data_IF_105539026011
#
_entry.id   IF_105539026011
#
_cell.length_a   1.000
_cell.length_b   1.000
_cell.length_c   1.000
_cell.angle_alpha   90.00
_cell.angle_beta   90.00
_cell.angle_gamma   90.00
#
_symmetry.space_group_name_H-M   'P 1'
#
loop_
_entity.id
_entity.type
_entity.pdbx_description
1 polymer ?
#
# COMPACT_ATOMS: atom_id res chain seq x y z
N UNK A 1 -22.90 -45.32 40.64
CA UNK A 1 -23.25 -44.03 39.83
C UNK A 1 -22.99 -44.81 38.44
N UNK A 2 -23.66 -43.97 37.76
CA UNK A 2 -23.88 -44.08 36.07
C UNK A 2 -23.38 -43.48 35.25
N UNK A 3 -23.19 -43.23 34.24
CA UNK A 3 -22.11 -42.27 33.18
C UNK A 3 -23.77 -42.13 32.26
N UNK A 4 -23.30 -40.88 32.06
CA UNK A 4 -24.16 -40.73 30.41
C UNK A 4 -23.79 -39.96 29.30
N UNK A 5 -23.51 -40.25 28.47
CA UNK A 5 -22.66 -39.76 27.12
C UNK A 5 -23.41 -39.69 25.77
N UNK A 6 -23.03 -38.01 25.26
CA UNK A 6 -23.47 -38.10 23.81
C UNK A 6 -22.43 -37.37 23.28
N UNK A 7 -22.51 -38.17 21.94
CA UNK A 7 -20.78 -37.38 21.16
C UNK A 7 -22.26 -36.76 19.84
N UNK A 8 -21.87 -35.94 19.27
CA UNK A 8 -22.04 -35.61 17.60
C UNK A 8 -20.81 -35.63 17.09
N UNK A 9 -20.90 -36.07 15.61
CA UNK A 9 -19.69 -36.29 14.75
C UNK A 9 -20.50 -35.70 13.41
N UNK A 10 -19.31 -34.91 12.88
CA UNK A 10 -19.82 -34.34 11.43
C UNK A 10 -19.56 -35.53 10.50
N UNK A 11 -20.23 -35.04 9.39
CA UNK A 11 -20.62 -36.61 8.43
C UNK A 11 -19.30 -36.01 7.10
N UNK A 12 -19.32 -36.23 6.17
CA UNK A 12 -18.69 -36.40 4.92
C UNK A 12 -18.94 -35.39 4.02
N UNK A 13 -18.21 -34.79 3.11
CA UNK A 13 -18.71 -33.80 2.48
C UNK A 13 -18.10 -33.77 0.53
N UNK A 14 -18.80 -33.93 -0.05
CA UNK A 14 -18.36 -33.63 -2.17
C UNK A 14 -18.65 -32.62 -2.14
N UNK A 15 -17.84 -32.56 -3.01
CA UNK A 15 -17.68 -31.32 -4.17
C UNK A 15 -17.88 -31.82 -4.84
N UNK A 16 -19.16 -31.14 -5.18
CA UNK A 16 -19.98 -31.03 -6.55
C UNK A 16 -19.73 -29.84 -7.55
N UNK A 17 -19.37 -29.62 -8.97
CA UNK A 17 -19.66 -28.79 -9.65
C UNK A 17 -20.56 -28.39 -10.57
N UNK A 18 -21.25 -27.29 -10.46
CA UNK A 18 -22.64 -27.10 -11.50
C UNK A 18 -21.92 -26.62 -12.66
N UNK A 19 -22.85 -26.44 -13.70
CA UNK A 19 -22.78 -25.94 -14.90
C UNK A 19 -22.17 -25.09 -15.34
N UNK A 20 -22.03 -24.14 -14.42
CA UNK A 20 -21.54 -22.34 -14.04
C UNK A 20 -20.52 -23.02 -13.67
N UNK A 21 -20.00 -24.05 -13.45
CA UNK A 21 -18.46 -24.05 -12.71
C UNK A 21 -18.27 -23.68 -10.97
N UNK A 22 -19.39 -23.73 -10.41
CA UNK A 22 -19.08 -23.29 -9.11
C UNK A 22 -18.94 -24.62 -8.35
N UNK A 23 -18.75 -24.95 -7.33
CA UNK A 23 -18.35 -25.47 -6.71
C UNK A 23 -18.99 -25.56 -5.18
N UNK A 24 -20.09 -26.15 -5.37
CA UNK A 24 -20.67 -26.58 -4.15
C UNK A 24 -20.59 -27.91 -3.19
N UNK A 25 -20.29 -27.57 -1.81
CA UNK A 25 -20.07 -28.80 -0.83
C UNK A 25 -21.39 -29.68 0.07
N UNK A 26 -21.59 -30.32 -0.50
CA UNK A 26 -22.81 -31.40 -0.33
C UNK A 26 -22.32 -32.61 0.99
N UNK A 27 -23.30 -31.97 2.21
CA UNK A 27 -23.19 -33.04 2.92
C UNK A 27 -23.64 -34.46 2.45
N UNK A 28 -22.88 -35.61 2.89
CA UNK A 28 -23.04 -37.10 3.02
C UNK A 28 -22.88 -37.89 4.47
N UNK A 29 -23.79 -38.11 4.90
CA UNK A 29 -24.08 -38.75 6.07
C UNK A 29 -23.51 -39.49 5.78
N UNK A 30 -22.30 -40.32 7.20
CA UNK A 30 -21.59 -41.38 7.45
C UNK A 30 -22.31 -42.75 7.22
N UNK A 31 -22.12 -43.77 7.13
CA UNK A 31 -22.12 -45.06 6.99
C UNK A 31 -22.84 -45.94 8.18
N UNK A 32 -23.42 -46.82 8.17
CA UNK A 32 -23.48 -47.26 9.90
C UNK A 32 -22.74 -48.12 10.56
N UNK A 33 -21.67 -48.77 9.36
CA UNK A 33 -20.46 -49.12 9.58
C UNK A 33 -19.38 -48.36 10.62
N UNK A 34 -19.38 -46.93 10.29
CA UNK A 34 -18.74 -46.20 10.59
C UNK A 34 -18.94 -45.50 11.56
N UNK A 35 -20.45 -45.71 12.31
CA UNK A 35 -21.14 -44.81 13.29
C UNK A 35 -21.22 -45.92 14.83
N UNK A 36 -20.65 -47.21 14.22
CA UNK A 36 -20.81 -48.41 14.86
C UNK A 36 -19.24 -48.29 15.79
N UNK A 37 -18.28 -48.08 14.79
CA UNK A 37 -16.90 -48.08 15.24
C UNK A 37 -16.88 -46.91 16.16
N UNK A 38 -17.53 -45.70 15.96
CA UNK A 38 -17.63 -44.79 16.68
C UNK A 38 -17.91 -44.69 17.98
N UNK A 39 -18.88 -45.81 17.70
CA UNK A 39 -19.64 -45.95 19.11
C UNK A 39 -18.58 -46.67 19.97
N UNK A 40 -18.52 -47.68 19.53
CA UNK A 40 -17.73 -48.51 20.66
C UNK A 40 -16.27 -47.71 20.56
N UNK A 41 -15.74 -47.09 19.68
CA UNK A 41 -14.29 -46.08 20.46
C UNK A 41 -15.29 -44.91 21.95
N UNK A 42 -15.85 -44.19 21.83
CA UNK A 42 -16.80 -43.86 22.97
C UNK A 42 -16.93 -45.00 24.26
N UNK A 43 -17.62 -45.99 24.11
CA UNK A 43 -17.88 -46.95 25.17
C UNK A 43 -16.66 -47.53 25.38
N UNK A 44 -15.27 -47.50 24.98
CA UNK A 44 -14.11 -48.15 25.42
C UNK A 44 -13.33 -46.56 26.31
N UNK A 45 -13.49 -45.52 25.17
CA UNK A 45 -12.84 -44.87 26.03
C UNK A 45 -13.55 -44.20 27.67
N UNK A 46 -15.50 -44.26 27.74
CA UNK A 46 -15.65 -43.85 28.93
C UNK A 46 -15.37 -45.41 30.31
N UNK A 47 -15.31 -46.23 29.82
CA UNK A 47 -15.25 -47.59 30.32
C UNK A 47 -16.51 -47.70 30.86
N UNK A 48 -17.36 -47.98 29.36
CA UNK A 48 -18.86 -48.11 29.19
C UNK A 48 -19.03 -49.43 30.14
N UNK A 49 -20.11 -49.63 31.16
CA UNK A 49 -20.48 -50.49 31.99
C UNK A 49 -22.14 -51.32 31.80
N UNK A 50 -22.45 -51.78 31.27
CA UNK A 50 -24.09 -52.52 31.31
C UNK A 50 -24.19 -52.51 32.39
N UNK A 51 -23.79 -53.23 33.74
CA UNK A 51 -24.24 -53.72 34.88
C UNK A 51 -24.31 -52.02 36.25
N UNK A 52 -23.87 -51.09 35.65
CA UNK A 52 -24.04 -49.07 36.24
C UNK A 52 -25.06 -48.78 34.88
N UNK A 53 -25.64 -49.47 33.83
CA UNK A 53 -26.70 -49.05 33.21
C UNK A 53 -26.33 -47.90 32.54
N UNK A 54 -24.81 -47.76 32.11
CA UNK A 54 -24.38 -46.53 30.98
C UNK A 54 -25.26 -46.26 30.04
N UNK A 55 -25.26 -45.07 29.68
CA UNK A 55 -25.90 -44.57 28.06
C UNK A 55 -24.94 -43.95 27.54
N UNK A 56 -24.95 -44.51 26.36
CA UNK A 56 -23.98 -43.98 24.85
C UNK A 56 -24.97 -43.38 23.92
N UNK A 57 -24.95 -42.21 22.91
CA UNK A 57 -25.74 -42.32 22.06
C UNK A 57 -24.60 -41.25 21.49
N UNK A 58 -24.77 -41.34 20.00
CA UNK A 58 -23.69 -41.42 18.61
C UNK A 58 -24.38 -40.66 17.95
N UNK A 59 -24.00 -39.57 17.53
CA UNK A 59 -25.42 -39.27 16.29
C UNK A 59 -24.64 -38.65 15.04
N UNK A 60 -24.99 -38.38 14.13
CA UNK A 60 -24.36 -37.42 12.75
C UNK A 60 -24.61 -36.59 11.82
N UNK A 61 -24.61 -35.15 12.14
CA UNK A 61 -25.20 -33.90 11.21
C UNK A 61 -24.47 -32.94 11.19
N UNK A 62 -24.76 -32.32 10.15
CA UNK A 62 -23.60 -31.38 9.38
C UNK A 62 -23.95 -30.36 9.99
N UNK A 63 -22.31 -29.90 10.37
CA UNK A 63 -21.29 -28.94 11.53
C UNK A 63 -21.52 -27.42 9.92
N UNK A 64 -22.55 -26.56 10.56
CA UNK A 64 -21.99 -25.31 10.40
C UNK A 64 -20.77 -24.64 10.82
N UNK A 65 -19.53 -24.76 9.82
CA UNK A 65 -18.52 -24.04 9.80
C UNK A 65 -19.21 -22.39 9.36
N UNK A 66 -18.91 -21.53 10.15
CA UNK A 66 -18.75 -20.40 10.17
C UNK A 66 -17.95 -20.50 8.56
N UNK A 67 -18.09 -20.18 7.26
CA UNK A 67 -17.02 -20.21 6.42
C UNK A 67 -15.83 -19.19 6.83
N UNK A 68 -14.99 -19.70 7.61
CA UNK A 68 -13.50 -19.22 7.67
C UNK A 68 -13.49 -18.40 6.47
N UNK A 69 -13.64 -17.15 6.36
CA UNK A 69 -13.44 -15.81 5.33
C UNK A 69 -12.02 -17.03 5.12
N UNK A 70 -12.17 -17.52 4.01
CA UNK A 70 -10.99 -18.18 3.24
C UNK A 70 -11.23 -16.40 2.30
N UNK A 71 -10.99 -15.90 2.57
CA UNK A 71 -9.95 -14.91 1.58
C UNK A 71 -9.41 -15.97 0.69
N UNK A 72 -10.08 -16.22 -0.45
CA UNK A 72 -9.63 -16.33 -1.48
C UNK A 72 -9.38 -14.78 -1.55
N UNK A 73 -8.25 -14.57 -1.69
CA UNK A 73 -7.24 -13.36 -1.68
C UNK A 73 -8.03 -12.73 -3.41
N UNK A 74 -8.86 -11.94 -3.29
CA UNK A 74 -9.77 -11.94 -4.59
C UNK A 74 -8.28 -11.78 -5.62
N UNK A 75 -8.07 -12.73 -6.39
CA UNK A 75 -7.32 -12.44 -7.43
C UNK A 75 -7.46 -11.43 -8.33
N UNK A 76 -6.53 -10.32 -8.43
CA UNK A 76 -6.89 -8.81 -8.26
C UNK A 76 -7.09 -8.93 -9.95
N UNK A 77 -8.57 -9.20 -10.40
CA UNK A 77 -9.13 -9.19 -11.73
C UNK A 77 -9.03 -7.53 -12.21
N UNK A 78 -7.87 -7.38 -12.62
CA UNK A 78 -8.07 -5.79 -12.88
C UNK A 78 -9.19 -5.47 -14.18
N UNK A 79 -9.24 -6.15 -14.58
CA UNK A 79 -10.47 -6.46 -15.87
C UNK A 79 -11.69 -6.21 -15.43
N UNK A 80 -11.81 -6.77 -14.41
CA UNK A 80 -13.56 -6.58 -13.49
C UNK A 80 -13.32 -5.36 -12.77
N UNK A 81 -12.43 -5.02 -11.79
CA UNK A 81 -12.33 -3.82 -11.09
C UNK A 81 -12.60 -2.56 -12.56
N UNK A 82 -12.03 -3.02 -13.55
CA UNK A 82 -11.60 -1.56 -14.72
C UNK A 82 -13.37 -1.32 -15.46
N UNK A 83 -14.36 -2.85 -15.52
CA UNK A 83 -15.26 -2.92 -15.90
C UNK A 83 -16.44 -2.38 -15.19
N UNK A 84 -16.44 -2.30 -13.80
CA UNK A 84 -17.03 -2.29 -12.58
C UNK A 84 -17.04 -0.51 -12.34
N UNK A 85 -15.63 0.07 -12.80
CA UNK A 85 -15.38 1.45 -12.62
C UNK A 85 -15.28 2.07 -13.95
N UNK A 86 -15.87 1.90 -15.13
CA UNK A 86 -15.88 2.72 -15.75
C UNK A 86 -15.71 3.84 -16.04
N UNK A 87 -16.72 4.24 -15.34
CA UNK A 87 -17.69 5.69 -15.45
C UNK A 87 -16.03 6.88 -14.20
N UNK A 88 -15.54 5.95 -13.61
CA UNK A 88 -14.62 6.42 -12.85
C UNK A 88 -13.31 6.74 -12.88
N UNK A 89 -12.82 5.75 -14.43
CA UNK A 89 -11.85 5.22 -15.20
C UNK A 89 -11.90 6.28 -16.12
N UNK A 90 -13.26 6.81 -16.45
CA UNK A 90 -13.08 8.07 -17.67
C UNK A 90 -12.88 9.09 -17.22
N UNK A 91 -13.42 9.36 -16.02
CA UNK A 91 -13.31 11.08 -15.39
C UNK A 91 -11.44 10.99 -15.31
N UNK A 92 -10.88 10.08 -14.63
CA UNK A 92 -9.29 9.71 -13.82
C UNK A 92 -8.88 10.16 -15.53
N UNK A 93 -8.97 9.64 -16.96
CA UNK A 93 -8.71 9.65 -17.99
C UNK A 93 -8.98 11.24 -18.48
N UNK A 94 -9.87 11.80 -18.28
CA UNK A 94 -10.75 13.20 -18.64
C UNK A 94 -9.68 14.06 -17.87
N UNK A 95 -9.22 14.12 -16.56
CA UNK A 95 -8.33 14.61 -15.73
C UNK A 95 -6.63 14.80 -16.28
N UNK A 96 -6.39 13.38 -16.76
CA UNK A 96 -5.09 13.36 -17.08
C UNK A 96 -4.77 14.06 -18.62
N UNK A 97 -6.31 13.83 -19.28
CA UNK A 97 -5.96 14.04 -20.66
C UNK A 97 -5.61 15.97 -20.51
N UNK A 98 -6.65 16.46 -19.82
CA UNK A 98 -6.43 18.03 -19.64
C UNK A 98 -5.37 18.72 -18.74
N UNK A 99 -4.55 17.65 -17.95
CA UNK A 99 -3.13 17.76 -17.47
C UNK A 99 -2.28 18.04 -18.58
N UNK A 100 -2.22 16.89 -19.46
CA UNK A 100 -1.06 16.62 -20.62
C UNK A 100 -1.61 17.91 -21.92
N UNK A 101 -2.53 18.02 -22.21
CA UNK A 101 -3.29 18.66 -23.10
C UNK A 101 -3.26 20.52 -22.46
N UNK A 102 -3.68 21.20 -21.67
CA UNK A 102 -4.07 21.65 -21.24
C UNK A 102 -2.69 22.41 -20.22
N UNK A 103 -2.30 21.86 -19.46
CA UNK A 103 -1.61 21.92 -18.07
C UNK A 103 0.39 22.34 -18.24
N UNK A 104 0.09 21.07 -18.85
CA UNK A 104 1.41 20.96 -19.53
C UNK A 104 2.11 22.19 -20.83
N UNK A 105 1.26 22.21 -21.97
CA UNK A 105 1.65 23.13 -22.70
C UNK A 105 1.54 24.80 -22.42
N UNK A 106 0.52 24.95 -21.39
CA UNK A 106 0.67 26.92 -20.86
C UNK A 106 1.72 26.80 -19.81
N UNK A 107 1.88 25.74 -19.35
CA UNK A 107 3.20 25.97 -18.37
C UNK A 107 4.59 25.87 -19.24
N UNK A 108 4.64 25.15 -20.49
CA UNK A 108 5.80 25.06 -21.00
C UNK A 108 5.93 26.68 -21.89
N UNK A 109 4.95 27.49 -22.04
CA UNK A 109 4.63 28.71 -22.50
C UNK A 109 4.65 29.66 -22.11
N UNK A 110 4.49 29.78 -20.93
CA UNK A 110 4.73 30.66 -19.23
C UNK A 110 6.16 30.46 -19.15
N UNK A 111 6.87 29.77 -19.19
CA UNK A 111 8.09 29.78 -19.10
C UNK A 111 9.20 29.88 -19.93
N UNK A 112 8.74 29.50 -21.14
CA UNK A 112 9.19 30.36 -22.66
C UNK A 112 9.02 31.75 -22.99
N UNK A 113 7.96 32.65 -22.04
CA UNK A 113 7.51 33.78 -22.01
C UNK A 113 8.52 34.67 -20.71
N UNK A 114 9.10 33.88 -19.99
CA UNK A 114 9.84 34.46 -18.50
C UNK A 114 11.10 33.98 -19.02
N UNK A 115 11.53 33.40 -20.15
CA UNK A 115 12.98 33.12 -20.12
C UNK A 115 13.47 34.56 -21.50
N UNK A 116 13.58 35.29 -21.16
CA UNK A 116 14.38 36.91 -22.41
C UNK A 116 15.46 35.29 -22.82
N UNK A 117 15.40 35.27 -24.00
CA UNK A 117 16.03 34.66 -24.85
C UNK A 117 17.44 35.76 -24.50
N UNK A 118 18.72 34.79 -24.69
CA UNK A 118 20.15 35.71 -24.22
C UNK A 118 20.56 35.84 -25.39
N UNK A 119 21.03 36.94 -26.04
CA UNK A 119 21.21 36.97 -27.17
C UNK A 119 22.32 36.39 -27.79
N UNK A 120 22.65 36.38 -29.07
CA UNK A 120 23.81 35.20 -29.65
C UNK A 120 25.12 35.50 -29.22
N UNK A 121 25.62 34.68 -28.18
CA UNK A 121 26.93 35.10 -28.21
C UNK A 121 28.01 36.06 -29.08
N UNK A 122 28.33 36.94 -28.96
CA UNK A 122 29.60 38.01 -29.67
C UNK A 122 30.38 36.64 -29.97
N UNK A 123 30.82 36.72 -31.49
CA UNK A 123 31.78 35.63 -31.68
C UNK A 123 32.72 36.28 -31.36
N UNK A 124 33.83 34.94 -30.48
CA UNK A 124 34.99 35.04 -29.84
C UNK A 124 35.99 35.18 -30.90
N UNK A 125 37.01 36.34 -30.82
CA UNK A 125 38.17 36.28 -31.93
C UNK A 125 38.87 35.13 -31.50
N UNK A 126 40.06 34.70 -32.64
CA UNK A 126 40.17 33.31 -33.40
C UNK A 126 41.16 32.86 -32.30
N UNK A 127 41.21 31.74 -32.16
CA UNK A 127 42.32 30.77 -31.62
C UNK A 127 43.58 30.56 -32.71
N UNK A 128 44.60 30.92 -32.65
CA UNK A 128 45.81 30.57 -33.63
C UNK A 128 46.67 30.64 -32.35
N UNK A 129 47.16 29.47 -32.43
CA UNK A 129 48.70 28.92 -32.64
C UNK A 129 49.64 28.71 -31.06
N UNK A 130 49.91 27.66 -30.57
CA UNK A 130 51.37 27.17 -30.87
C UNK A 130 52.01 27.60 -29.50
N UNK A 131 52.07 26.21 -28.59
CA UNK A 131 53.75 25.39 -28.17
C UNK A 131 54.38 26.33 -27.44
N UNK A 132 54.33 25.58 -26.01
CA UNK A 132 55.85 25.63 -25.44
C UNK A 132 55.58 25.14 -23.53
N UNK A 133 56.11 24.10 -23.19
CA UNK A 133 56.11 23.56 -21.99
C UNK A 133 57.38 24.40 -20.79
N UNK A 134 56.89 24.02 -19.46
CA UNK A 134 57.09 24.86 -18.13
C UNK A 134 58.46 24.99 -17.85
N UNK A 135 58.59 25.35 -16.60
CA UNK A 135 58.04 26.25 -15.61
C UNK A 135 58.33 27.45 -14.75
N UNK A 136 58.65 27.43 -13.62
CA UNK A 136 57.88 28.01 -12.47
C UNK A 136 57.72 29.44 -11.94
N UNK A 137 56.72 29.79 -11.09
CA UNK A 137 57.24 30.46 -9.88
C UNK A 137 56.12 30.69 -8.80
N UNK A 138 56.25 30.73 -7.26
CA UNK A 138 55.61 31.11 -6.35
C UNK A 138 55.09 32.51 -6.16
N UNK A 139 54.04 32.87 -5.74
CA UNK A 139 53.76 34.10 -5.34
C UNK A 139 52.15 34.16 -5.03
N UNK A 140 52.20 33.71 -3.90
CA UNK A 140 51.06 34.61 -2.64
C UNK A 140 49.87 35.54 -3.21
N UNK A 141 48.67 35.11 -2.67
CA UNK A 141 47.89 36.34 -2.47
C UNK A 141 47.28 37.78 -3.44
N UNK A 142 45.71 37.23 -3.77
CA UNK A 142 44.95 37.94 -2.95
C UNK A 142 42.99 37.85 -3.35
N UNK A 143 42.23 37.71 -2.94
CA UNK A 143 41.01 37.21 -3.20
C UNK A 143 39.95 38.55 -3.94
N UNK A 144 39.55 37.93 -4.87
CA UNK A 144 38.58 38.81 -5.44
C UNK A 144 36.77 38.30 -5.09
N UNK A 145 36.01 39.60 -5.38
CA UNK A 145 35.25 39.85 -4.33
C UNK A 145 33.67 39.10 -4.39
N UNK A 146 33.25 39.30 -3.00
CA UNK A 146 31.88 39.44 -2.59
C UNK A 146 31.28 37.69 -3.03
N UNK A 147 31.02 36.84 -2.33
CA UNK A 147 30.24 35.62 -2.65
C UNK A 147 29.70 35.66 -1.12
N UNK A 148 28.70 36.55 -0.55
CA UNK A 148 27.58 36.14 0.15
C UNK A 148 27.34 34.87 0.95
N UNK A 149 27.89 34.04 1.98
CA UNK A 149 27.98 32.77 2.34
C UNK A 149 26.49 32.51 2.16
N UNK A 150 26.70 30.96 2.26
CA UNK A 150 24.51 30.83 2.74
C UNK A 150 24.48 31.01 4.47
N UNK A 151 25.67 31.28 4.93
CA UNK A 151 25.71 31.64 6.49
C UNK A 151 25.47 33.05 6.82
N UNK A 152 26.20 33.80 5.73
CA UNK A 152 25.58 35.30 5.74
C UNK A 152 23.73 35.34 5.85
N UNK A 153 23.48 35.01 4.44
CA UNK A 153 22.40 35.07 4.19
C UNK A 153 21.06 34.39 5.56
N UNK A 154 21.40 32.79 6.59
CA UNK A 154 20.92 32.60 7.64
C UNK A 154 20.45 33.71 8.87
N UNK A 155 21.96 34.43 8.96
CA UNK A 155 22.16 35.21 10.41
C UNK A 155 21.34 36.61 10.15
N UNK A 156 21.25 37.17 8.50
CA UNK A 156 20.74 38.28 8.25
C UNK A 156 18.85 38.10 8.03
N UNK A 157 18.52 36.67 7.92
CA UNK A 157 17.03 36.63 8.01
C UNK A 157 16.69 36.41 9.85
N UNK A 158 17.82 35.71 10.46
CA UNK A 158 17.55 35.85 11.79
C UNK A 158 17.28 37.02 12.50
N UNK A 159 18.22 37.61 12.52
CA UNK A 159 18.23 39.24 12.22
C UNK A 159 16.90 39.76 12.53
N UNK A 160 16.31 39.97 10.90
CA UNK A 160 15.34 40.41 10.70
C UNK A 160 13.65 39.58 11.15
N UNK A 161 13.48 38.18 11.80
CA UNK A 161 12.61 37.94 11.99
C UNK A 161 12.41 38.49 13.66
N UNK A 162 13.64 38.78 14.55
CA UNK A 162 13.40 39.17 16.14
C UNK A 162 12.60 40.65 16.13
N UNK A 163 13.03 41.33 14.88
CA UNK A 163 12.55 42.78 14.75
C UNK A 163 11.17 42.87 14.69
N UNK A 164 10.58 41.97 13.72
CA UNK A 164 9.47 41.58 13.58
C UNK A 164 8.68 41.17 14.77
N UNK A 165 9.13 40.38 15.44
CA UNK A 165 8.78 39.73 16.93
C UNK A 165 7.99 41.13 17.74
N UNK A 166 9.15 41.76 18.35
CA UNK A 166 9.52 43.21 18.78
C UNK A 166 8.02 43.91 18.79
N UNK A 167 8.07 44.27 17.21
CA UNK A 167 7.05 45.45 16.67
C UNK A 167 5.57 44.44 17.09
N UNK A 168 5.77 43.37 17.21
CA UNK A 168 4.20 42.42 17.35
C UNK A 168 4.01 42.70 18.80
N UNK A 169 4.90 42.24 19.61
CA UNK A 169 5.12 42.80 21.28
C UNK A 169 4.39 44.21 21.17
N UNK A 170 5.27 45.10 20.99
CA UNK A 170 5.13 46.45 20.71
C UNK A 170 3.71 47.01 20.75
N UNK A 171 3.29 46.57 19.59
CA UNK A 171 1.90 47.05 19.20
C UNK A 171 0.43 46.66 20.18
N UNK A 172 0.80 45.23 20.36
CA UNK A 172 -0.29 44.57 21.53
C UNK A 172 -0.36 45.41 23.00
N UNK A 173 1.28 45.91 23.29
CA UNK A 173 1.01 46.52 24.95
C UNK A 173 0.66 47.66 24.76
N UNK A 174 0.63 48.58 23.28
CA UNK A 174 0.53 49.97 23.37
C UNK A 174 -0.94 50.62 22.83
N UNK A 175 -1.90 49.24 22.62
CA UNK A 175 -3.34 48.78 21.67
C UNK A 175 -4.11 48.99 22.80
#
# INVERSE_FOLDING_TARGET
RRLSVAAVIDGNYAYEQDKWGNKSKKYVQRTTSEMEQFRKTVQNAMGYSSDREDQVSVESFPFHYMEELVMAKPAFNWLVFAKENRNSLANILLILLVFFFLVRPVAKTIKEIKTPTPPPAALAPPEEKAMIAPPPEETIELPPPHKMTTKDKATMLAKRDVERAASMLRSWING
#
